data_IF_519830385205
#
_entry.id   IF_519830385205
#
_cell.length_a   1.000
_cell.length_b   1.000
_cell.length_c   1.000
_cell.angle_alpha   90.00
_cell.angle_beta   90.00
_cell.angle_gamma   90.00
#
_symmetry.space_group_name_H-M   'P 1'
#
loop_
_entity.id
_entity.type
_entity.pdbx_description
1 polymer ?
#
# COMPACT_ATOMS: atom_id res chain seq x y z
N UNK A 1 -3.19 1.41 3.28
CA UNK A 1 -3.29 0.47 2.31
C UNK A 1 -4.76 0.74 1.97
N UNK A 2 -5.27 0.00 1.02
CA UNK A 2 -6.54 -0.36 0.46
C UNK A 2 -6.95 -1.43 0.86
N UNK A 3 -8.18 -1.09 1.94
CA UNK A 3 -8.53 -2.52 2.96
C UNK A 3 -9.77 -2.88 1.66
N UNK A 4 -10.56 -2.40 1.40
CA UNK A 4 -11.64 -2.84 0.06
C UNK A 4 -11.09 -3.70 -0.97
N UNK A 5 -11.86 -5.13 -1.23
CA UNK A 5 -11.21 -5.94 -2.39
C UNK A 5 -12.37 -5.35 -3.64
N UNK A 6 -11.13 -5.34 -4.30
CA UNK A 6 -11.29 -4.76 -6.36
C UNK A 6 -10.84 -6.60 -6.80
N UNK A 7 -11.86 -6.32 -8.13
CA UNK A 7 -11.52 -7.06 -8.87
C UNK A 7 -10.93 -6.70 -10.20
N UNK A 8 -9.30 -7.13 -10.56
CA UNK A 8 -8.85 -6.85 -11.86
C UNK A 8 -9.57 -7.90 -13.01
N UNK A 9 -10.00 -7.11 -14.07
CA UNK A 9 -10.24 -8.09 -15.27
C UNK A 9 -9.26 -7.77 -16.22
N UNK A 10 -8.87 -9.24 -16.70
CA UNK A 10 -8.13 -9.58 -17.69
C UNK A 10 -8.55 -9.22 -19.23
N UNK A 11 -8.25 -9.19 -20.07
CA UNK A 11 -8.51 -8.80 -21.44
C UNK A 11 -9.67 -9.99 -21.90
N UNK A 12 -9.37 -11.43 -21.27
CA UNK A 12 -10.16 -12.28 -21.83
C UNK A 12 -11.29 -12.59 -20.58
N UNK A 13 -11.70 -11.60 -19.51
CA UNK A 13 -13.21 -11.88 -19.13
C UNK A 13 -11.98 -12.07 -17.35
N UNK A 14 -11.38 -13.03 -17.23
CA UNK A 14 -11.40 -13.45 -15.71
C UNK A 14 -10.86 -12.56 -14.89
N UNK A 15 -11.73 -12.71 -14.00
CA UNK A 15 -11.45 -11.75 -13.00
C UNK A 15 -10.60 -12.42 -11.57
N UNK A 16 -9.41 -11.35 -11.02
CA UNK A 16 -8.65 -11.64 -9.63
C UNK A 16 -9.52 -10.92 -8.59
N UNK A 17 -10.02 -11.06 -7.71
CA UNK A 17 -10.04 -10.20 -6.71
C UNK A 17 -8.43 -9.80 -6.20
N UNK A 18 -8.37 -8.55 -5.45
CA UNK A 18 -7.08 -7.86 -5.07
C UNK A 18 -7.41 -7.10 -3.90
N UNK A 19 -6.45 -7.46 -2.88
CA UNK A 19 -6.50 -6.22 -1.86
C UNK A 19 -4.84 -4.86 -2.27
N UNK A 20 -4.73 -3.88 -1.92
CA UNK A 20 -3.40 -3.50 -2.57
C UNK A 20 -3.02 -2.64 -1.16
N UNK A 21 -1.42 -2.05 -1.38
CA UNK A 21 -1.01 -1.30 -0.44
C UNK A 21 0.29 -0.64 -1.54
N UNK A 22 0.65 0.63 -1.16
CA UNK A 22 1.92 1.48 -1.43
C UNK A 22 2.56 1.25 0.08
N UNK A 23 3.80 0.31 0.01
CA UNK A 23 5.12 0.21 0.85
C UNK A 23 6.05 1.56 0.60
N UNK A 24 6.16 2.08 1.76
CA UNK A 24 7.34 2.87 1.33
C UNK A 24 8.68 2.46 1.14
N UNK A 25 9.21 2.59 0.08
CA UNK A 25 10.67 2.70 0.12
C UNK A 25 11.66 2.52 1.00
N UNK A 26 11.30 4.34 1.20
CA UNK A 26 12.15 4.56 2.34
C UNK A 26 11.75 4.47 3.61
N UNK A 27 12.35 3.92 4.97
CA UNK A 27 12.10 3.81 6.48
C UNK A 27 12.68 5.11 7.33
N UNK A 28 12.06 5.22 8.03
CA UNK A 28 12.52 6.31 9.30
C UNK A 28 13.56 5.26 10.21
N UNK A 29 14.58 5.98 10.71
CA UNK A 29 14.91 6.13 11.79
C UNK A 29 14.49 4.99 13.03
N UNK A 30 15.18 3.82 13.05
CA UNK A 30 14.35 3.08 14.38
C UNK A 30 14.27 4.19 15.55
N UNK A 31 13.11 4.47 16.42
CA UNK A 31 12.97 5.06 17.50
C UNK A 31 13.18 6.93 17.55
N UNK A 32 12.77 7.31 16.10
CA UNK A 32 11.98 8.67 15.84
C UNK A 32 10.99 8.58 16.32
N UNK A 33 10.87 10.03 16.82
CA UNK A 33 9.39 10.23 17.46
C UNK A 33 9.41 11.98 16.75
N UNK A 34 8.20 12.38 16.45
CA UNK A 34 7.56 13.19 16.13
C UNK A 34 8.04 14.36 16.85
N UNK A 35 8.71 15.66 16.68
CA UNK A 35 8.92 16.71 16.80
C UNK A 35 7.71 17.04 17.53
N UNK A 36 7.58 18.17 18.85
CA UNK A 36 6.07 18.71 19.01
C UNK A 36 5.83 19.92 17.09
N UNK A 37 4.65 19.84 17.23
CA UNK A 37 4.24 21.02 16.11
C UNK A 37 3.14 20.17 15.30
N UNK A 38 2.04 21.14 15.34
CA UNK A 38 0.61 20.43 14.19
C UNK A 38 0.82 19.85 13.21
N UNK A 39 1.73 20.50 12.34
CA UNK A 39 2.12 21.06 10.89
C UNK A 39 3.45 20.26 10.65
N UNK A 40 4.17 19.07 11.84
CA UNK A 40 5.87 18.69 11.42
C UNK A 40 5.43 17.72 10.52
N UNK A 41 4.40 16.98 10.05
CA UNK A 41 4.47 15.92 8.93
C UNK A 41 3.76 16.73 7.51
N UNK A 42 3.90 17.58 7.37
CA UNK A 42 3.51 18.47 6.13
C UNK A 42 4.94 19.19 6.06
N UNK A 43 5.85 19.97 7.22
CA UNK A 43 7.05 20.75 6.87
C UNK A 43 8.35 19.31 6.67
N UNK A 44 7.65 18.21 7.12
CA UNK A 44 8.78 17.05 6.97
C UNK A 44 8.46 16.53 5.23
N UNK A 45 7.48 16.89 4.94
CA UNK A 45 7.02 15.89 3.57
C UNK A 45 7.73 16.85 2.51
N UNK A 46 7.72 18.40 2.71
CA UNK A 46 8.90 19.15 2.15
C UNK A 46 9.79 19.37 1.62
N UNK A 47 10.23 18.65 3.15
CA UNK A 47 12.00 19.00 3.00
C UNK A 47 12.86 17.63 2.54
N UNK A 48 11.52 16.47 2.30
CA UNK A 48 11.95 15.27 1.99
C UNK A 48 12.04 15.25 0.47
N UNK A 49 11.04 16.08 -0.35
CA UNK A 49 10.84 15.86 -1.55
C UNK A 49 11.94 16.85 -2.19
N UNK A 50 12.30 17.96 -1.59
CA UNK A 50 13.03 19.06 -1.71
C UNK A 50 14.88 18.47 -1.38
N UNK A 51 15.11 17.34 -0.83
CA UNK A 51 16.03 16.47 -1.32
C UNK A 51 16.17 15.30 -2.20
N UNK A 52 14.56 15.16 -3.22
CA UNK A 52 15.20 14.11 -4.10
C UNK A 52 13.29 13.69 -3.75
N UNK A 53 13.07 12.28 -5.10
CA UNK A 53 11.59 12.02 -5.27
C UNK A 53 11.50 10.99 -4.11
N UNK A 54 10.46 10.52 -3.63
CA UNK A 54 9.48 9.75 -2.66
C UNK A 54 9.10 8.57 -3.60
N UNK A 55 9.29 7.28 -2.87
CA UNK A 55 8.94 6.27 -3.41
C UNK A 55 8.49 5.08 -3.01
N UNK A 56 6.93 4.77 -3.49
CA UNK A 56 6.32 3.58 -2.92
C UNK A 56 6.14 2.69 -3.79
N UNK A 57 6.73 1.20 -2.98
CA UNK A 57 5.95 -0.15 -4.07
C UNK A 57 4.25 0.03 -4.09
N UNK A 58 3.90 -0.22 -5.25
CA UNK A 58 2.70 -0.67 -5.09
C UNK A 58 2.46 -2.10 -5.70
N UNK A 59 1.71 -2.89 -4.11
CA UNK A 59 1.93 -3.99 -4.11
C UNK A 59 0.56 -4.71 -4.37
N UNK A 60 -0.09 -5.87 -4.74
CA UNK A 60 -1.09 -6.15 -5.04
C UNK A 60 -1.05 -7.64 -4.51
N UNK A 61 -1.87 -7.84 -3.55
CA UNK A 61 -2.36 -9.38 -2.76
C UNK A 61 -3.51 -9.70 -3.26
N UNK A 62 -3.29 -10.86 -3.91
CA UNK A 62 -4.25 -11.54 -5.04
C UNK A 62 -4.93 -12.82 -3.34
N UNK A 63 -6.10 -12.58 -3.72
CA UNK A 63 -7.42 -13.59 -2.99
C UNK A 63 -7.67 -14.75 -3.31
N UNK A 64 -7.45 -15.63 -1.78
CA UNK A 64 -7.50 -17.24 -1.94
C UNK A 64 -8.83 -17.42 -1.71
N UNK A 65 -8.80 -18.60 -2.37
CA UNK A 65 -10.50 -19.22 -2.58
C UNK A 65 -10.95 -19.22 -0.84
N UNK A 66 -11.82 -18.52 -0.52
CA UNK A 66 -12.89 -18.47 0.66
C UNK A 66 -12.53 -17.23 1.52
N UNK A 67 -11.76 -16.34 0.77
CA UNK A 67 -11.27 -15.04 1.46
C UNK A 67 -12.43 -13.81 1.13
N UNK A 68 -13.20 -13.07 2.44
CA UNK A 68 -14.38 -12.54 2.51
C UNK A 68 -13.59 -11.21 1.34
N UNK A 69 -14.74 -10.89 0.07
CA UNK A 69 -14.48 -9.80 -0.69
C UNK A 69 -15.40 -8.89 -0.12
N UNK A 70 -16.31 -8.87 0.06
CA UNK A 70 -17.49 -7.70 0.70
C UNK A 70 -17.22 -7.17 2.11
N UNK A 71 -16.41 -7.85 2.93
CA UNK A 71 -16.64 -7.35 4.42
C UNK A 71 -15.09 -7.22 4.83
N UNK A 72 -14.65 -5.95 4.61
CA UNK A 72 -13.54 -5.16 4.75
C UNK A 72 -12.44 -4.85 6.33
N UNK A 73 -13.94 -5.34 7.05
CA UNK A 73 -13.62 -5.70 8.67
C UNK A 73 -12.42 -6.96 8.99
N UNK A 74 -12.81 -8.04 7.99
CA UNK A 74 -12.38 -9.41 8.12
C UNK A 74 -10.67 -9.18 7.14
N UNK A 75 -9.53 -9.73 8.29
CA UNK A 75 -8.58 -10.00 7.54
C UNK A 75 -8.29 -11.14 6.50
N UNK A 76 -7.81 -11.35 5.37
CA UNK A 76 -7.26 -12.72 4.40
C UNK A 76 -6.30 -13.37 6.01
N UNK A 77 -6.30 -14.55 5.85
CA UNK A 77 -5.68 -15.51 6.61
C UNK A 77 -4.77 -16.19 5.32
N UNK A 78 -4.06 -16.70 6.27
CA UNK A 78 -2.74 -17.47 5.23
C UNK A 78 -1.75 -16.87 4.04
N UNK A 79 -0.75 -17.50 3.78
CA UNK A 79 -0.27 -17.44 2.89
C UNK A 79 -0.83 -16.79 1.58
N UNK A 80 -0.71 -15.89 0.96
CA UNK A 80 -1.09 -14.88 0.11
C UNK A 80 -0.21 -14.64 -1.54
N UNK A 81 -0.28 -14.49 -2.24
CA UNK A 81 0.27 -14.43 -3.64
C UNK A 81 0.27 -12.59 -3.81
N UNK A 82 1.83 -12.47 -3.11
CA UNK A 82 1.85 -10.40 -3.79
C UNK A 82 2.21 -10.21 -4.77
N UNK A 83 2.07 -9.40 -5.89
CA UNK A 83 2.39 -8.83 -7.03
C UNK A 83 3.12 -7.61 -7.21
N UNK A 84 4.33 -7.11 -7.19
CA UNK A 84 4.97 -6.01 -7.17
C UNK A 84 4.03 -5.52 -8.71
N UNK A 85 3.15 -4.10 -8.75
CA UNK A 85 2.55 -3.70 -9.30
C UNK A 85 2.97 -2.12 -10.34
N UNK A 86 4.05 -2.12 -9.62
CA UNK A 86 4.61 -0.64 -10.13
C UNK A 86 4.99 -0.01 -8.80
N UNK A 87 5.66 1.31 -8.96
CA UNK A 87 6.09 2.53 -8.22
C UNK A 87 5.58 3.46 -8.08
N UNK A 88 4.72 4.23 -7.41
CA UNK A 88 4.21 5.64 -7.39
C UNK A 88 5.52 6.59 -6.67
N UNK A 89 5.69 7.23 -7.58
CA UNK A 89 6.97 8.36 -7.34
C UNK A 89 6.07 9.85 -7.20
N UNK A 90 6.70 10.40 -6.06
CA UNK A 90 6.28 12.13 -5.59
C UNK A 90 7.48 12.79 -6.11
#
# INVERSE_FOLDING_TARGET
NGINAFYLVAADGTRQAVRWEVAPQSQDAAGDTAPAGSDFLEQDLVRRLAAGPLRWQLNMTLANPGDPLDDASKTWTGAHKVLNAGTLVL
#
